data_IF_928130525304
#
_entry.id   IF_928130525304
#
_cell.length_a   1.000
_cell.length_b   1.000
_cell.length_c   1.000
_cell.angle_alpha   90.00
_cell.angle_beta   90.00
_cell.angle_gamma   90.00
#
_symmetry.space_group_name_H-M   'P 1'
#
loop_
_entity.id
_entity.type
_entity.pdbx_description
1 polymer ?
#
# COMPACT_ATOMS: atom_id res chain seq x y z
N UNK A 1 1.19 -15.15 0.40
CA UNK A 1 0.93 -15.17 1.83
C UNK A 1 -0.39 -15.14 2.24
N UNK A 2 -1.34 -15.91 1.47
CA UNK A 2 -2.56 -16.58 2.34
C UNK A 2 -3.54 -15.69 2.59
N UNK A 3 -3.38 -14.28 2.04
CA UNK A 3 -4.64 -13.30 2.04
C UNK A 3 -5.10 -13.00 0.53
N UNK A 4 -5.88 -12.23 0.23
CA UNK A 4 -6.56 -11.89 -1.02
C UNK A 4 -6.25 -10.16 -0.66
N UNK A 5 -5.47 -10.10 -1.89
CA UNK A 5 -4.96 -8.74 -2.17
C UNK A 5 -6.00 -7.50 -3.30
N UNK A 6 -6.68 -6.61 -2.89
CA UNK A 6 -7.93 -5.87 -3.42
C UNK A 6 -7.46 -4.82 -4.10
N UNK A 7 -7.31 -4.37 -5.25
CA UNK A 7 -7.15 -2.88 -5.76
C UNK A 7 -8.61 -2.14 -5.17
N UNK A 8 -8.38 -0.59 -5.39
CA UNK A 8 -9.37 0.20 -4.68
C UNK A 8 -9.17 1.38 -5.31
N UNK A 9 -9.73 2.03 -6.46
CA UNK A 9 -10.25 3.13 -6.82
C UNK A 9 -10.49 4.25 -6.11
N UNK A 10 -9.53 4.65 -5.42
CA UNK A 10 -9.90 5.88 -4.32
C UNK A 10 -10.38 7.04 -5.33
N UNK A 11 -11.21 8.29 -4.51
CA UNK A 11 -11.61 9.77 -5.68
C UNK A 11 -10.43 10.48 -4.84
N UNK A 12 -9.75 9.95 -3.54
CA UNK A 12 -8.40 11.34 -3.00
C UNK A 12 -6.94 10.93 -3.52
N UNK A 13 -6.35 12.13 -3.64
CA UNK A 13 -4.95 12.21 -4.06
C UNK A 13 -3.61 11.67 -3.28
N UNK A 14 -2.71 11.31 -3.54
CA UNK A 14 -1.47 10.82 -2.82
C UNK A 14 -0.34 11.84 -3.45
N UNK A 15 0.59 11.30 -2.69
CA UNK A 15 1.92 11.91 -3.22
C UNK A 15 2.42 10.72 -4.23
N UNK A 16 2.14 9.38 -3.57
CA UNK A 16 2.17 8.83 -5.82
C UNK A 16 1.48 9.30 -6.90
N UNK A 17 0.27 9.83 -6.47
CA UNK A 17 0.12 9.59 -7.77
C UNK A 17 0.65 11.13 -7.97
N UNK A 18 0.68 12.50 -7.84
CA UNK A 18 1.79 13.05 -8.15
C UNK A 18 2.80 12.79 -8.71
N UNK A 19 3.81 11.29 -7.99
CA UNK A 19 4.77 11.20 -8.91
C UNK A 19 4.65 10.72 -10.34
N UNK A 20 3.45 9.81 -9.87
CA UNK A 20 2.95 8.87 -11.39
C UNK A 20 2.52 9.62 -12.28
N UNK A 21 2.10 11.03 -11.82
CA UNK A 21 1.62 11.91 -12.77
C UNK A 21 3.16 12.86 -14.06
N UNK A 22 3.60 12.65 -13.14
CA UNK A 22 5.23 12.94 -13.93
C UNK A 22 5.60 11.73 -14.93
N UNK A 23 5.05 11.24 -14.89
CA UNK A 23 5.55 9.32 -15.94
C UNK A 23 6.24 8.53 -15.38
N UNK A 24 6.52 8.57 -14.14
CA UNK A 24 7.09 7.20 -13.24
C UNK A 24 6.20 6.61 -12.67
N UNK A 25 5.86 5.22 -12.81
CA UNK A 25 5.15 4.75 -11.92
C UNK A 25 5.31 4.29 -11.02
N UNK A 26 3.98 4.82 -9.85
CA UNK A 26 4.09 4.11 -8.54
C UNK A 26 3.22 3.26 -7.86
N UNK A 27 3.73 2.41 -7.68
CA UNK A 27 3.06 1.71 -6.52
C UNK A 27 2.94 2.13 -5.18
N UNK A 28 1.11 2.48 -4.39
CA UNK A 28 1.10 3.39 -3.54
C UNK A 28 0.17 2.74 -2.64
N UNK A 29 -0.32 3.34 -1.43
CA UNK A 29 -1.53 2.37 -0.40
C UNK A 29 -0.96 1.47 0.16
N UNK A 30 0.00 0.58 -0.02
CA UNK A 30 0.83 -0.60 0.51
C UNK A 30 0.82 -0.59 2.03
N UNK A 31 -0.37 0.21 2.78
CA UNK A 31 -0.13 0.27 4.47
C UNK A 31 -1.10 -0.63 4.73
N UNK A 32 -1.29 -0.59 6.28
CA UNK A 32 -2.48 -1.58 7.12
C UNK A 32 -3.56 -1.20 6.04
N UNK A 33 -4.76 -1.97 6.65
CA UNK A 33 -6.21 -1.65 6.25
C UNK A 33 -6.62 -0.80 7.66
N UNK A 34 -7.08 0.46 7.24
CA UNK A 34 -7.88 1.43 8.09
C UNK A 34 -8.94 2.25 7.38
N UNK A 35 -9.55 3.33 7.95
CA UNK A 35 -10.03 4.30 7.81
C UNK A 35 -10.32 5.67 8.31
N UNK A 36 -11.20 6.37 8.46
CA UNK A 36 -11.68 7.59 8.52
C UNK A 36 -10.56 8.42 9.15
N UNK A 37 -9.67 8.70 8.05
CA UNK A 37 -8.30 9.27 7.60
C UNK A 37 -8.97 11.37 7.99
N UNK A 38 -8.45 11.62 9.23
CA UNK A 38 -8.52 12.89 9.79
C UNK A 38 -9.86 13.11 10.15
N UNK A 39 -10.31 12.41 10.72
CA UNK A 39 -11.67 12.00 11.61
C UNK A 39 -11.27 11.96 12.96
N UNK A 40 -11.93 12.06 14.15
CA UNK A 40 -12.19 10.87 15.50
C UNK A 40 -12.30 9.54 15.20
N UNK A 41 -13.21 9.27 14.34
CA UNK A 41 -13.37 7.91 13.97
C UNK A 41 -12.11 7.27 12.65
N UNK A 42 -10.41 7.67 12.89
CA UNK A 42 -10.06 7.20 12.46
C UNK A 42 -8.88 5.76 12.99
N UNK A 43 -8.89 4.55 12.54
CA UNK A 43 -8.40 3.70 12.50
C UNK A 43 -7.77 2.96 12.04
N UNK A 44 -7.07 1.60 12.37
CA UNK A 44 -6.53 0.67 11.89
C UNK A 44 -6.54 -0.77 12.47
N UNK A 45 -6.96 -1.14 11.51
CA UNK A 45 -6.89 -3.00 11.80
C UNK A 45 -5.60 -3.63 12.48
N UNK A 46 -5.80 -3.75 13.66
CA UNK A 46 -4.12 -4.36 13.93
C UNK A 46 -3.90 -5.88 13.38
N UNK A 47 -4.98 -6.74 13.09
CA UNK A 47 -4.60 -7.72 12.44
C UNK A 47 -3.89 -8.12 10.96
N UNK A 48 -3.91 -6.60 10.47
CA UNK A 48 -3.46 -6.64 8.93
C UNK A 48 -1.81 -5.66 9.21
N UNK A 49 -1.71 -5.74 9.93
CA UNK A 49 -0.21 -5.00 10.34
C UNK A 49 0.74 -6.15 9.72
N UNK A 50 1.05 -7.37 10.46
CA UNK A 50 2.14 -8.46 10.18
C UNK A 50 1.66 -8.85 8.66
N UNK A 51 0.60 -9.02 8.06
CA UNK A 51 -0.29 -9.47 6.50
C UNK A 51 0.48 -8.28 5.68
N UNK A 52 0.28 -6.38 5.79
CA UNK A 52 1.24 -5.72 4.88
C UNK A 52 2.57 -5.63 4.93
N UNK A 53 2.85 -5.78 6.43
CA UNK A 53 4.26 -5.85 6.48
C UNK A 53 5.38 -6.80 6.07
N UNK A 54 4.72 -7.88 5.94
CA UNK A 54 5.29 -9.40 4.96
C UNK A 54 4.75 -8.54 3.29
N UNK A 55 3.52 -8.22 2.91
CA UNK A 55 3.67 -8.24 1.64
C UNK A 55 4.61 -7.31 1.12
N UNK A 56 4.93 -5.60 1.78
CA UNK A 56 6.26 -5.52 1.04
C UNK A 56 7.51 -5.41 1.73
N UNK A 57 7.38 -6.21 2.32
CA UNK A 57 8.85 -7.01 2.24
C UNK A 57 9.33 -8.22 1.21
N UNK A 58 8.24 -8.47 0.99
CA UNK A 58 8.11 -9.86 -0.10
C UNK A 58 8.37 -9.31 -1.32
N UNK A 59 7.69 -8.38 -1.65
CA UNK A 59 7.93 -6.81 -2.57
C UNK A 59 9.25 -6.46 -2.93
N UNK A 60 9.71 -6.01 -1.76
CA UNK A 60 11.07 -5.53 -1.81
C UNK A 60 11.74 -6.14 -2.21
N UNK A 61 12.22 -7.71 -1.80
CA UNK A 61 12.92 -8.64 -1.77
C UNK A 61 12.89 -9.39 -3.07
N UNK A 62 11.24 -9.33 -3.74
CA UNK A 62 11.33 -9.74 -5.66
C UNK A 62 11.97 -8.97 -5.94
N UNK A 63 11.74 -7.66 -6.05
CA UNK A 63 12.72 -6.62 -7.11
C UNK A 63 13.91 -6.83 -6.52
N UNK A 64 14.68 -6.84 -5.39
CA UNK A 64 16.14 -6.96 -5.18
C UNK A 64 16.72 -8.38 -5.82
N UNK A 65 15.58 -9.51 -5.93
CA UNK A 65 15.90 -10.23 -7.12
C UNK A 65 16.18 -9.92 -8.29
N UNK A 66 15.56 -9.19 -9.03
CA UNK A 66 15.29 -9.03 -10.65
C UNK A 66 16.48 -7.97 -10.89
N UNK A 67 17.57 -7.81 -10.44
CA UNK A 67 18.53 -6.94 -11.13
C UNK A 67 19.65 -8.80 -11.27
N UNK A 68 19.17 -8.91 -12.55
CA UNK A 68 20.06 -9.66 -12.97
C UNK A 68 19.86 -9.82 -14.75
#
# INVERSE_FOLDING_TARGET
LGFELLDVATGGGSDGNRVSGSGVPVLDALGPVGGGAHTPDEYIEIASVPERGALVAALIARLARTDG
#
